data_IF_754567036823
#
_entry.id   IF_754567036823
#
_cell.length_a   1.000
_cell.length_b   1.000
_cell.length_c   1.000
_cell.angle_alpha   90.00
_cell.angle_beta   90.00
_cell.angle_gamma   90.00
#
_symmetry.space_group_name_H-M   'P 1'
#
loop_
_entity.id
_entity.type
_entity.pdbx_description
1 polymer ?
#
# COMPACT_ATOMS: atom_id res chain seq x y z
N UNK A 1 10.75 17.17 2.14
CA UNK A 1 11.04 15.12 2.83
C UNK A 1 10.35 13.98 2.06
N UNK A 2 10.64 13.15 1.23
CA UNK A 2 9.57 11.96 1.21
C UNK A 2 9.77 11.24 1.66
N UNK A 3 8.70 10.38 1.98
CA UNK A 3 8.45 9.24 2.91
C UNK A 3 8.03 8.19 1.69
N UNK A 4 8.07 6.94 2.18
CA UNK A 4 7.37 5.49 1.16
C UNK A 4 6.82 5.05 2.35
N UNK A 5 5.66 4.20 1.65
CA UNK A 5 5.68 3.39 2.66
C UNK A 5 4.10 2.94 1.79
N UNK A 6 3.46 1.40 2.43
CA UNK A 6 2.64 0.47 1.79
C UNK A 6 1.13 0.90 2.27
N UNK A 7 1.34 1.75 2.89
CA UNK A 7 -0.37 2.54 3.51
C UNK A 7 -0.96 3.51 2.39
N UNK A 8 -2.02 3.22 2.48
CA UNK A 8 -2.96 4.74 1.07
C UNK A 8 -2.42 6.09 1.54
N UNK A 9 -2.16 7.04 0.55
CA UNK A 9 -1.86 8.55 1.25
C UNK A 9 -3.08 9.07 1.60
N UNK A 10 -2.66 9.40 3.00
CA UNK A 10 -3.50 10.86 3.77
C UNK A 10 -3.02 11.75 4.34
N UNK A 11 -2.97 13.16 4.45
CA UNK A 11 -2.78 13.87 5.60
C UNK A 11 -2.40 13.73 6.84
N UNK A 12 -3.32 12.71 7.45
CA UNK A 12 -2.87 12.23 8.87
C UNK A 12 -1.08 11.48 8.67
N UNK A 13 -0.88 10.53 7.37
CA UNK A 13 0.54 10.30 7.08
C UNK A 13 1.66 11.29 7.41
N UNK A 14 0.94 12.53 6.60
CA UNK A 14 2.24 13.50 6.53
C UNK A 14 2.19 14.39 7.60
N UNK A 15 1.61 14.41 8.64
CA UNK A 15 1.57 15.35 9.68
C UNK A 15 2.40 14.11 10.61
N UNK A 16 1.74 13.02 11.14
CA UNK A 16 2.16 11.71 11.76
C UNK A 16 4.48 11.77 11.45
N UNK A 17 4.06 11.84 9.90
CA UNK A 17 6.11 11.98 9.75
C UNK A 17 6.78 12.91 9.78
N UNK A 18 6.20 14.43 9.79
CA UNK A 18 6.37 15.70 10.21
C UNK A 18 6.69 15.67 11.44
N UNK A 19 6.04 15.35 12.49
CA UNK A 19 6.21 15.04 13.83
C UNK A 19 7.16 14.56 14.37
N UNK A 20 7.32 12.62 13.62
CA UNK A 20 8.37 12.14 14.07
C UNK A 20 10.02 12.40 13.51
N UNK A 21 9.67 13.08 12.53
CA UNK A 21 10.97 13.87 12.12
C UNK A 21 11.50 15.18 12.53
N UNK A 22 10.66 15.90 13.40
CA UNK A 22 10.62 16.91 13.73
C UNK A 22 10.99 17.95 12.54
N UNK A 23 10.10 17.69 11.38
CA UNK A 23 10.31 19.01 10.50
C UNK A 23 9.45 20.01 10.48
N UNK A 24 10.34 21.20 10.26
CA UNK A 24 10.06 22.42 9.94
C UNK A 24 8.60 22.89 8.99
N UNK A 25 7.48 23.24 9.45
CA UNK A 25 5.89 23.94 8.83
C UNK A 25 6.43 23.96 7.76
N UNK A 26 7.07 25.02 7.12
CA UNK A 26 7.56 25.61 5.60
C UNK A 26 8.38 24.58 5.05
N UNK A 27 8.85 23.70 5.20
CA UNK A 27 9.60 22.25 4.47
C UNK A 27 8.19 21.85 4.12
N UNK A 28 8.10 21.26 2.83
CA UNK A 28 6.89 20.41 2.21
C UNK A 28 7.08 19.10 2.51
N UNK A 29 6.45 17.87 3.15
CA UNK A 29 6.36 16.86 3.24
C UNK A 29 5.37 15.81 2.53
N UNK A 30 6.29 15.36 1.54
CA UNK A 30 5.50 14.41 0.25
C UNK A 30 5.48 12.52 1.04
N UNK A 31 4.34 12.24 0.61
CA UNK A 31 4.03 10.72 1.29
C UNK A 31 3.83 9.83 -0.31
N UNK A 32 4.53 9.14 -0.92
CA UNK A 32 4.24 8.48 -1.96
C UNK A 32 4.01 6.81 -1.10
N UNK A 33 2.83 6.54 -2.08
CA UNK A 33 2.36 4.98 -1.94
C UNK A 33 3.41 4.15 -2.66
N UNK A 34 4.11 3.08 -1.98
CA UNK A 34 5.22 1.98 -2.28
C UNK A 34 4.29 0.92 -3.33
N UNK A 35 4.69 0.66 -4.22
CA UNK A 35 4.65 -0.77 -5.03
C UNK A 35 4.70 -1.84 -5.00
N UNK A 36 4.08 -2.93 -5.23
CA UNK A 36 5.03 -3.89 -5.01
C UNK A 36 4.45 -4.75 -6.29
N UNK A 37 6.12 -5.03 -6.82
CA UNK A 37 6.36 -5.84 -7.84
C UNK A 37 6.22 -7.08 -7.97
N UNK A 38 5.29 -7.69 -8.37
CA UNK A 38 5.27 -9.16 -8.20
C UNK A 38 6.35 -10.06 -8.82
N UNK A 39 6.77 -9.26 -10.54
CA UNK A 39 7.96 -10.14 -11.28
C UNK A 39 9.17 -9.56 -10.74
N UNK A 40 9.35 -8.99 -9.85
CA UNK A 40 10.79 -9.06 -9.04
C UNK A 40 10.91 -10.17 -7.64
N UNK A 41 10.30 -10.73 -7.91
CA UNK A 41 9.80 -11.88 -6.83
C UNK A 41 10.62 -13.30 -7.56
N UNK A 42 12.00 -13.84 -6.93
CA UNK A 42 12.22 -15.64 -7.60
C UNK A 42 10.83 -16.71 -7.69
N UNK A 43 10.50 -16.92 -8.61
CA UNK A 43 9.53 -18.16 -9.24
C UNK A 43 8.77 -18.88 -8.14
N UNK A 44 9.40 -19.39 -6.88
CA UNK A 44 8.69 -20.03 -5.98
C UNK A 44 8.08 -18.61 -5.15
N UNK A 45 8.62 -17.79 -4.45
CA UNK A 45 7.73 -16.70 -4.18
C UNK A 45 6.74 -16.17 -4.77
N UNK A 46 7.02 -15.95 -5.76
CA UNK A 46 6.02 -15.47 -6.83
C UNK A 46 4.55 -16.17 -6.77
N UNK A 47 4.75 -17.50 -7.05
CA UNK A 47 3.61 -18.65 -6.66
C UNK A 47 2.78 -18.08 -5.52
N UNK A 48 3.79 -18.24 -3.95
CA UNK A 48 3.11 -18.19 -2.83
C UNK A 48 2.16 -16.55 -2.75
N UNK A 49 3.11 -15.67 -3.62
CA UNK A 49 1.84 -14.10 -3.52
C UNK A 49 1.18 -14.43 -4.15
N UNK A 50 0.90 -14.92 -5.38
CA UNK A 50 -0.36 -15.17 -6.05
C UNK A 50 -1.17 -15.80 -5.28
N UNK A 51 -1.02 -16.82 -4.67
CA UNK A 51 -2.36 -18.18 -3.99
C UNK A 51 -2.47 -16.76 -2.64
N UNK A 52 -1.67 -16.01 -2.36
CA UNK A 52 -1.78 -15.29 -0.98
C UNK A 52 -3.22 -13.87 -1.61
N UNK A 53 -2.66 -13.49 -2.85
CA UNK A 53 -3.53 -12.63 -3.38
C UNK A 53 -4.77 -12.77 -3.73
N UNK A 54 -4.64 -14.14 -4.32
CA UNK A 54 -6.56 -15.04 -4.71
C UNK A 54 -7.21 -14.80 -3.41
N UNK A 55 -6.13 -15.27 -2.24
CA UNK A 55 -7.15 -15.58 -0.67
C UNK A 55 -7.33 -14.52 -0.56
N UNK A 56 -7.27 -13.28 -0.17
CA UNK A 56 -7.34 -12.13 0.36
C UNK A 56 -8.19 -11.32 -0.59
N UNK A 57 -8.18 -11.31 -1.92
CA UNK A 57 -9.03 -11.22 -2.90
C UNK A 57 -11.00 -11.52 -2.55
N UNK A 58 -10.00 -12.90 -2.63
CA UNK A 58 -11.61 -13.93 -2.44
C UNK A 58 -12.56 -13.56 -0.73
N UNK A 59 -11.76 -12.90 0.23
CA UNK A 59 -12.23 -12.36 1.41
C UNK A 59 -12.48 -11.73 1.56
N UNK A 60 -12.05 -10.24 0.73
CA UNK A 60 -12.74 -9.28 0.51
C UNK A 60 -14.04 -8.76 -0.30
N UNK A 61 -13.64 -9.82 -1.58
CA UNK A 61 -15.43 -10.29 -2.09
C UNK A 61 -16.36 -10.28 -1.41
N UNK A 62 -16.17 -11.24 0.19
CA UNK A 62 -16.97 -11.46 0.89
C UNK A 62 -18.09 -10.59 1.63
N UNK A 63 -17.60 -9.52 1.46
CA UNK A 63 -17.53 -7.67 2.56
C UNK A 63 -18.53 -7.17 1.71
N UNK A 64 -19.98 -7.15 1.99
CA UNK A 64 -20.56 -6.09 1.51
C UNK A 64 -20.54 -4.70 1.24
N UNK A 65 -20.32 -3.59 2.22
CA UNK A 65 -19.23 -2.60 2.37
C UNK A 65 -17.73 -2.41 2.43
N UNK A 66 -17.32 -2.29 1.48
CA UNK A 66 -15.68 -2.21 2.06
C UNK A 66 -15.40 -0.92 2.33
N UNK A 67 -14.89 -0.90 3.42
CA UNK A 67 -13.83 0.45 4.04
C UNK A 67 -12.82 0.69 3.49
N UNK A 68 -11.97 2.35 3.12
CA UNK A 68 -11.78 2.73 2.75
C UNK A 68 -9.85 1.73 2.37
N UNK A 69 -9.41 1.57 3.68
CA UNK A 69 -8.78 0.22 3.99
C UNK A 69 -8.82 -1.19 2.63
N UNK A 70 -9.62 -1.50 3.10
CA UNK A 70 -9.82 -2.71 2.32
C UNK A 70 -10.55 -2.76 0.95
N UNK A 71 -10.86 -1.60 0.38
CA UNK A 71 -10.73 -1.10 -1.07
C UNK A 71 -9.54 -1.00 -1.52
N UNK A 72 -8.41 -0.09 -0.64
CA UNK A 72 -6.95 -0.21 -1.56
C UNK A 72 -6.17 -1.60 -1.46
N UNK A 73 -6.81 -2.69 -0.23
CA UNK A 73 -5.83 -3.37 -0.56
C UNK A 73 -6.79 -4.45 -1.06
N UNK A 74 -8.08 -4.76 -1.18
CA UNK A 74 -8.26 -5.33 -2.58
C UNK A 74 -7.62 -5.06 -4.06
N UNK A 75 -7.73 -3.60 -3.64
CA UNK A 75 -6.98 -2.91 -5.33
C UNK A 75 -5.46 -3.66 -5.55
N UNK A 76 -4.98 -3.37 -4.59
CA UNK A 76 -3.32 -4.28 -4.72
C UNK A 76 -3.26 -5.79 -4.94
N UNK A 77 -4.53 -6.59 -4.31
CA UNK A 77 -4.70 -7.84 -4.92
C UNK A 77 -4.99 -8.22 -6.42
N UNK A 78 -5.28 -7.16 -6.98
CA UNK A 78 -5.92 -7.12 -8.70
C UNK A 78 -4.70 -6.07 -9.69
N UNK A 79 -4.31 -4.91 -9.05
CA UNK A 79 -2.78 -4.53 -9.73
C UNK A 79 -1.80 -5.25 -9.19
N UNK A 80 -0.95 -6.51 -9.48
CA UNK A 80 -0.10 -6.39 -9.62
C UNK A 80 0.86 -5.35 -10.31
N UNK A 81 1.29 -4.09 -9.46
CA UNK A 81 1.63 -3.17 -9.80
C UNK A 81 3.12 -3.55 -10.57
N UNK A 82 3.55 -3.82 -11.63
CA UNK A 82 4.27 -3.68 -12.25
C UNK A 82 4.91 -2.36 -12.65
N UNK A 83 6.07 -2.25 -12.11
CA UNK A 83 6.72 -0.46 -12.42
C UNK A 83 6.89 -0.55 -13.76
#
# INVERSE_FOLDING_TARGET
VCATGMSPPSDKLTESIRAANKIPADVPVFYMQGGFNMKALPLPLRGIMYFKNKSIAAGLRKVDAMNAHQAATFRMTQKAYSA
#
